data_IF_684295959252
#
_entry.id   IF_684295959252
#
_cell.length_a   1.000
_cell.length_b   1.000
_cell.length_c   1.000
_cell.angle_alpha   90.00
_cell.angle_beta   90.00
_cell.angle_gamma   90.00
#
_symmetry.space_group_name_H-M   'P 1'
#
loop_
_entity.id
_entity.type
_entity.pdbx_description
1 polymer ?
#
# COMPACT_ATOMS: atom_id res chain seq x y z
N UNK A 1 -13.25 3.51 -1.69
CA UNK A 1 -12.94 4.58 -0.73
C UNK A 1 -11.62 4.92 -1.17
N UNK A 2 -11.91 6.78 -1.61
CA UNK A 2 -10.56 7.13 -1.59
C UNK A 2 -9.72 7.01 -0.26
N UNK A 3 -8.13 6.99 -1.32
CA UNK A 3 -7.38 7.47 0.06
C UNK A 3 -6.61 8.66 0.40
N UNK A 4 -6.69 8.77 2.00
CA UNK A 4 -6.75 10.35 1.96
C UNK A 4 -5.03 10.42 2.07
N UNK A 5 -4.58 11.65 1.96
CA UNK A 5 -3.42 12.20 1.94
C UNK A 5 -1.99 11.38 0.96
N UNK A 6 -3.03 11.02 -0.46
CA UNK A 6 -2.24 10.64 -1.21
C UNK A 6 -1.13 11.58 -2.31
N UNK A 7 0.01 12.17 -1.42
CA UNK A 7 0.15 13.09 -2.89
C UNK A 7 1.43 12.44 -3.48
N UNK A 8 1.43 12.22 -4.76
CA UNK A 8 2.40 11.53 -5.64
C UNK A 8 3.47 12.30 -5.87
N UNK A 9 4.51 12.25 -4.44
CA UNK A 9 5.38 13.02 -4.67
C UNK A 9 6.73 12.08 -4.45
N UNK A 10 7.97 12.41 -4.62
CA UNK A 10 9.14 11.35 -4.78
C UNK A 10 9.43 11.05 -3.64
N UNK A 11 9.07 11.73 -2.11
CA UNK A 11 9.20 11.40 -1.12
C UNK A 11 7.38 10.51 0.14
N UNK A 12 6.74 10.66 -0.78
CA UNK A 12 5.81 10.22 -0.54
C UNK A 12 5.12 8.98 -1.06
N UNK A 13 5.34 7.87 0.03
CA UNK A 13 4.57 6.35 -0.28
C UNK A 13 3.32 6.26 -0.64
N UNK A 14 3.03 5.31 -1.13
CA UNK A 14 1.38 4.97 -0.80
C UNK A 14 0.82 4.48 0.28
N UNK A 15 -0.04 4.15 0.54
CA UNK A 15 -0.82 3.99 1.94
C UNK A 15 -1.68 2.84 1.56
N UNK A 16 -0.74 1.52 0.65
CA UNK A 16 -1.82 0.58 0.51
C UNK A 16 -1.15 -0.84 -0.02
N UNK A 17 -0.98 -1.68 0.46
CA UNK A 17 -0.11 -3.18 0.59
C UNK A 17 -0.53 -2.93 -1.14
N UNK A 18 0.44 -2.77 -2.16
CA UNK A 18 0.05 -3.09 -3.37
C UNK A 18 -0.17 -5.12 -3.29
N UNK A 19 0.57 -6.44 -2.51
CA UNK A 19 0.37 -7.51 -2.60
C UNK A 19 -1.17 -8.03 -2.09
N UNK A 20 -2.24 -6.85 -1.43
CA UNK A 20 -3.17 -7.01 -1.38
C UNK A 20 -4.11 -6.76 -2.36
N UNK A 21 -3.61 -6.25 -3.48
CA UNK A 21 -4.87 -5.86 -4.73
C UNK A 21 -4.57 -7.19 -6.22
N UNK A 22 -5.72 -7.28 -6.08
CA UNK A 22 -6.24 -8.40 -7.52
C UNK A 22 -5.78 -7.66 -8.75
N UNK A 23 -6.77 -5.84 -8.87
CA UNK A 23 -6.92 -5.82 -10.54
C UNK A 23 -6.18 -3.55 -10.00
N UNK A 24 -5.33 -3.65 -10.65
CA UNK A 24 -5.13 -2.21 -10.87
C UNK A 24 -5.81 -1.64 -12.08
N UNK A 25 -6.89 -0.65 -12.18
CA UNK A 25 -7.71 0.05 -12.85
C UNK A 25 -7.31 1.56 -13.57
N UNK A 26 -6.60 2.08 -14.39
CA UNK A 26 -6.29 3.31 -14.78
C UNK A 26 -7.31 4.15 -15.45
N UNK A 27 -8.14 5.17 -15.15
CA UNK A 27 -8.73 5.75 -15.72
C UNK A 27 -8.68 7.05 -16.27
N UNK A 28 -8.34 7.95 -17.50
CA UNK A 28 -7.81 8.74 -17.72
C UNK A 28 -8.50 10.14 -18.19
N UNK A 29 -8.83 11.07 -18.28
CA UNK A 29 -9.67 12.01 -18.77
C UNK A 29 -11.20 12.41 -18.04
N UNK A 30 -11.89 13.31 -18.68
CA UNK A 30 -13.24 13.51 -18.36
C UNK A 30 -14.10 11.99 -17.28
N UNK A 31 -13.83 10.56 -17.72
CA UNK A 31 -14.55 8.98 -17.15
C UNK A 31 -13.89 9.09 -15.92
N UNK A 32 -12.99 9.79 -15.62
CA UNK A 32 -12.51 9.40 -13.96
C UNK A 32 -13.17 10.46 -13.14
N UNK A 33 -14.21 11.52 -13.57
CA UNK A 33 -14.97 12.65 -12.56
C UNK A 33 -16.32 11.45 -11.95
N UNK A 34 -16.20 10.10 -12.58
CA UNK A 34 -17.55 9.64 -12.06
C UNK A 34 -16.88 8.96 -10.48
N UNK A 35 -15.70 9.20 -10.21
CA UNK A 35 -15.35 8.37 -9.13
C UNK A 35 -15.26 9.28 -8.17
N UNK A 36 -14.87 10.39 -8.51
CA UNK A 36 -14.06 11.72 -7.77
C UNK A 36 -14.25 12.89 -8.49
N UNK A 37 -15.40 13.80 -7.64
CA UNK A 37 -15.74 15.11 -8.36
C UNK A 37 -13.93 16.03 -8.94
N UNK A 38 -12.96 16.09 -8.21
CA UNK A 38 -11.75 16.25 -8.46
C UNK A 38 -10.50 15.85 -9.06
N UNK A 39 -11.12 14.42 -9.93
CA UNK A 39 -10.39 13.23 -10.63
C UNK A 39 -9.69 14.38 -12.01
N UNK A 40 -9.54 15.12 -12.25
CA UNK A 40 -9.38 15.57 -13.30
C UNK A 40 -8.21 14.95 -14.20
N UNK A 41 -7.01 14.63 -13.39
CA UNK A 41 -6.01 14.02 -14.34
C UNK A 41 -6.15 12.69 -14.57
N UNK A 42 -7.37 11.84 -13.69
CA UNK A 42 -7.62 10.74 -13.58
C UNK A 42 -7.61 9.86 -12.18
N UNK A 43 -7.71 8.84 -11.82
CA UNK A 43 -7.95 7.80 -11.10
C UNK A 43 -7.58 6.53 -11.12
N UNK A 44 -6.72 6.04 -9.99
CA UNK A 44 -6.26 5.05 -9.81
C UNK A 44 -6.97 3.98 -8.83
N UNK A 45 -7.97 2.58 -9.49
CA UNK A 45 -8.73 1.97 -9.10
C UNK A 45 -7.81 0.74 -8.48
N UNK A 46 -7.94 0.38 -6.97
CA UNK A 46 -7.50 -1.09 -6.73
C UNK A 46 -8.34 -1.64 -6.15
N UNK A 47 -8.35 -2.92 -6.80
CA UNK A 47 -9.76 -3.52 -6.49
C UNK A 47 -9.23 -5.16 -6.08
N UNK A 48 -9.90 -5.59 -4.82
CA UNK A 48 -9.51 -7.34 -4.62
C UNK A 48 -10.95 -7.94 -5.42
N UNK A 49 -10.43 -9.19 -6.06
CA UNK A 49 -11.62 -9.99 -6.65
C UNK A 49 -12.22 -10.52 -6.22
N UNK A 50 -13.66 -10.84 -6.55
CA UNK A 50 -15.09 -11.70 -5.80
C UNK A 50 -14.30 -12.98 -5.32
N UNK A 51 -15.01 -13.32 -4.56
CA UNK A 51 -14.74 -14.64 -3.93
C UNK A 51 -15.59 -15.73 -4.48
N UNK A 52 -15.03 -16.85 -4.59
CA UNK A 52 -15.88 -18.00 -5.57
C UNK A 52 -17.11 -18.54 -4.17
N UNK A 53 -17.96 -18.72 -5.11
CA UNK A 53 -19.21 -19.26 -4.45
C UNK A 53 -19.00 -21.20 -4.17
N UNK A 54 -17.80 -21.68 -3.71
CA UNK A 54 -17.53 -22.93 -3.60
C UNK A 54 -16.68 -23.18 -2.08
N UNK A 55 -17.34 -24.62 -2.10
CA UNK A 55 -16.05 -24.95 -0.86
C UNK A 55 -14.47 -24.97 -1.64
N UNK A 56 -13.78 -24.27 -1.20
CA UNK A 56 -12.54 -23.77 -1.37
C UNK A 56 -11.61 -23.55 -0.19
N UNK A 57 -10.18 -24.10 -0.43
CA UNK A 57 -9.56 -23.45 0.54
C UNK A 57 -8.24 -23.69 -0.21
N UNK A 58 -7.55 -21.95 -0.76
CA UNK A 58 -6.49 -21.81 -0.81
C UNK A 58 -5.54 -20.48 -0.47
N UNK A 59 -4.48 -20.17 -1.03
CA UNK A 59 -3.71 -19.45 -0.30
C UNK A 59 -2.38 -19.34 -1.67
N UNK A 60 -1.69 -18.48 -1.20
CA UNK A 60 0.02 -17.89 -1.81
C UNK A 60 0.91 -17.74 -0.88
N UNK A 61 2.47 -18.00 -1.41
CA UNK A 61 3.41 -17.17 -0.67
C UNK A 61 4.28 -16.72 -1.57
N UNK A 62 4.43 -15.78 -1.71
CA UNK A 62 5.49 -14.81 -2.62
C UNK A 62 6.41 -14.41 -1.80
N UNK A 63 7.45 -14.15 -2.04
CA UNK A 63 9.34 -13.92 -1.66
C UNK A 63 9.48 -13.42 -3.25
N UNK A 64 10.26 -12.41 -2.82
CA UNK A 64 10.93 -11.47 -3.47
C UNK A 64 12.27 -10.75 -2.89
N UNK A 65 13.45 -11.60 -3.48
CA UNK A 65 14.69 -10.88 -3.08
C UNK A 65 15.43 -10.01 -3.67
N UNK A 66 16.23 -8.94 -3.35
CA UNK A 66 17.05 -7.87 -3.82
C UNK A 66 18.31 -7.98 -3.64
N UNK A 67 19.43 -7.94 -4.22
CA UNK A 67 20.73 -7.54 -4.04
C UNK A 67 20.88 -6.67 -3.66
N UNK A 68 20.42 -5.33 -4.49
CA UNK A 68 20.49 -3.85 -3.80
C UNK A 68 19.59 -3.56 -3.05
N UNK A 69 20.23 -3.05 -1.34
CA UNK A 69 19.48 -3.11 -0.10
C UNK A 69 19.51 -4.29 0.14
N UNK A 70 20.06 -4.82 -0.53
CA UNK A 70 20.35 -6.44 0.93
C UNK A 70 19.00 -6.96 1.63
N UNK A 71 17.75 -6.96 1.16
CA UNK A 71 17.05 -7.58 1.68
C UNK A 71 15.91 -7.80 0.63
N UNK A 72 14.41 -8.04 1.22
CA UNK A 72 13.35 -8.43 0.62
C UNK A 72 11.85 -8.42 0.88
N UNK A 73 11.22 -9.01 0.90
CA UNK A 73 9.47 -9.58 1.51
C UNK A 73 9.32 -10.27 1.06
N UNK A 74 8.36 -10.58 1.98
CA UNK A 74 7.58 -12.02 1.63
C UNK A 74 6.08 -11.63 2.20
N UNK A 75 5.42 -11.88 1.11
CA UNK A 75 3.87 -12.16 1.29
C UNK A 75 2.90 -13.07 1.44
N UNK A 76 2.24 -13.12 2.02
CA UNK A 76 1.55 -14.33 2.23
C UNK A 76 -0.17 -13.85 2.36
N UNK A 77 -0.95 -14.88 1.46
CA UNK A 77 -2.58 -14.64 1.60
C UNK A 77 -2.90 -16.22 1.88
N UNK A 78 -4.35 -16.24 2.45
CA UNK A 78 -5.34 -17.48 2.56
C UNK A 78 -6.45 -17.17 2.72
N UNK A 79 -7.64 -17.76 2.01
CA UNK A 79 -8.50 -17.48 1.74
C UNK A 79 -9.38 -18.72 1.60
N UNK A 80 -10.51 -19.20 2.66
CA UNK A 80 -11.53 -19.92 2.83
C UNK A 80 -12.82 -19.52 2.46
N UNK A 81 -13.57 -20.19 1.32
CA UNK A 81 -14.76 -20.24 0.72
C UNK A 81 -15.39 -21.48 0.94
N UNK A 82 -17.10 -20.87 1.33
CA UNK A 82 -17.91 -22.25 1.68
C UNK A 82 -18.92 -21.77 0.42
N UNK A 83 -19.79 -23.09 0.04
CA UNK A 83 -20.40 -23.00 -1.01
C UNK A 83 -21.82 -22.57 -0.43
N UNK A 84 -22.06 -22.12 0.98
CA UNK A 84 -23.23 -21.53 1.60
C UNK A 84 -22.89 -20.01 1.79
N UNK A 85 -21.30 -19.48 1.10
CA UNK A 85 -21.61 -18.48 0.63
C UNK A 85 -20.63 -17.33 1.82
N UNK A 86 -20.59 -18.21 2.74
CA UNK A 86 -19.43 -17.56 3.62
C UNK A 86 -17.74 -17.74 3.37
N UNK A 87 -17.75 -17.01 3.67
CA UNK A 87 -15.82 -16.50 2.90
C UNK A 87 -15.04 -15.67 3.92
N UNK A 88 -13.29 -16.34 4.02
CA UNK A 88 -12.47 -15.22 4.94
C UNK A 88 -11.19 -15.38 4.16
N UNK A 89 -10.69 -14.17 4.28
CA UNK A 89 -9.35 -14.27 3.20
C UNK A 89 -8.79 -13.43 4.75
N UNK A 90 -7.64 -13.82 4.61
CA UNK A 90 -5.87 -12.93 5.51
C UNK A 90 -5.28 -12.36 4.54
N UNK A 91 -4.11 -11.78 4.77
CA UNK A 91 -2.86 -11.18 3.67
C UNK A 91 -2.39 -10.57 4.37
N UNK A 92 -0.84 -10.66 4.40
CA UNK A 92 0.12 -10.10 4.89
C UNK A 92 1.95 -9.92 4.28
N UNK A 93 2.01 -9.07 4.72
CA UNK A 93 3.58 -8.65 4.14
C UNK A 93 4.20 -8.09 4.81
N UNK A 94 5.52 -8.43 4.87
CA UNK A 94 6.49 -8.04 5.33
C UNK A 94 7.74 -7.33 4.46
N UNK A 95 8.49 -6.78 4.67
CA UNK A 95 9.52 -6.28 3.97
C UNK A 95 10.26 -5.36 4.42
N UNK A 96 11.82 -5.46 4.43
CA UNK A 96 12.68 -5.40 4.74
C UNK A 96 13.87 -4.50 3.65
N UNK A 97 14.50 -3.50 3.43
CA UNK A 97 15.41 -3.43 2.86
C UNK A 97 16.57 -2.36 4.12
N UNK A 98 17.71 -2.50 3.57
CA UNK A 98 18.96 -1.25 3.79
C UNK A 98 19.19 -0.45 3.11
N UNK A 99 20.06 0.26 2.99
CA UNK A 99 20.47 1.07 1.83
C UNK A 99 20.65 0.86 0.55
N UNK A 100 20.41 1.56 0.12
CA UNK A 100 20.30 1.10 -1.48
C UNK A 100 21.95 1.88 -2.04
N UNK A 101 22.27 1.26 -2.91
CA UNK A 101 23.68 1.61 -3.39
C UNK A 101 23.62 1.75 -4.86
N UNK A 102 25.07 2.56 -5.46
CA UNK A 102 24.95 3.13 -6.53
C UNK A 102 25.95 2.57 -7.08
N UNK A 103 26.72 2.24 -8.20
CA UNK A 103 27.85 1.90 -8.64
C UNK A 103 29.03 2.27 -7.91
N UNK A 104 29.37 3.16 -7.27
CA UNK A 104 30.08 4.22 -6.40
C UNK A 104 30.26 4.42 -5.06
N UNK A 105 28.94 4.50 -4.69
CA UNK A 105 28.87 4.82 -3.32
C UNK A 105 27.32 4.12 -2.57
N UNK A 106 27.57 4.26 -0.98
CA UNK A 106 25.86 3.57 -0.59
C UNK A 106 25.49 4.91 -0.61
N UNK A 107 23.86 4.89 -0.60
CA UNK A 107 23.17 6.15 -0.35
C UNK A 107 22.56 5.92 0.76
N UNK A 108 23.33 6.47 1.76
CA UNK A 108 22.95 6.68 3.27
C UNK A 108 21.86 7.39 3.53
N UNK A 109 20.87 6.29 4.56
CA UNK A 109 19.83 6.55 4.85
C UNK A 109 18.39 6.04 4.06
N UNK A 110 18.58 5.12 2.90
CA UNK A 110 17.43 4.78 2.38
C UNK A 110 16.53 3.54 2.73
N UNK A 111 17.13 2.78 3.16
CA UNK A 111 16.38 2.15 4.24
C UNK A 111 14.82 1.86 4.35
N UNK A 112 14.03 0.86 4.61
CA UNK A 112 12.79 0.60 4.38
C UNK A 112 12.45 -0.54 4.96
N UNK A 113 11.50 -0.57 5.95
CA UNK A 113 10.54 -1.40 6.56
C UNK A 113 8.81 -1.08 6.59
N UNK A 114 8.68 -2.16 6.17
CA UNK A 114 7.03 -2.35 5.94
C UNK A 114 6.59 -3.64 6.16
N UNK A 115 4.76 -3.36 7.23
CA UNK A 115 4.72 -4.31 7.44
C UNK A 115 2.99 -4.12 7.65
N UNK A 116 2.36 -4.95 6.84
CA UNK A 116 0.64 -4.98 6.17
C UNK A 116 0.14 -6.38 6.74
N UNK A 117 -1.28 -6.34 7.18
CA UNK A 117 -1.66 -7.28 7.12
C UNK A 117 -3.17 -6.88 6.68
N UNK A 118 -3.86 -7.99 6.20
CA UNK A 118 -5.54 -7.32 6.00
C UNK A 118 -6.41 -8.62 6.31
N UNK A 119 -7.74 -8.36 6.93
CA UNK A 119 -8.71 -9.38 7.13
C UNK A 119 -9.71 -9.05 6.24
N UNK A 120 -10.48 -10.25 5.75
CA UNK A 120 -12.34 -10.01 5.07
C UNK A 120 -12.67 -11.05 5.80
N UNK A 121 -14.01 -10.92 5.82
CA UNK A 121 -14.26 -11.94 6.25
C UNK A 121 -16.44 -11.11 5.37
N UNK A 122 -17.02 -12.52 5.21
CA UNK A 122 -18.40 -12.05 4.66
C UNK A 122 -18.85 -13.26 4.16
N UNK A 123 -20.16 -12.91 4.20
CA UNK A 123 -21.40 -13.66 3.12
C UNK A 123 -22.00 -13.08 1.80
N UNK A 124 -21.75 -13.92 1.14
CA UNK A 124 -22.31 -13.50 -0.57
C UNK A 124 -23.29 -14.78 -0.78
N UNK A 125 -24.48 -14.32 -0.50
CA UNK A 125 -26.01 -14.88 -1.51
C UNK A 125 -26.39 -14.45 -2.54
N UNK A 126 -27.45 -15.37 -3.44
CA UNK A 126 -27.52 -14.46 -4.71
C UNK A 126 -28.92 -13.12 -3.78
N UNK A 127 -29.50 -13.10 -3.34
CA UNK A 127 -30.34 -12.06 -2.40
C UNK A 127 -29.90 -11.19 -1.34
N UNK A 128 -28.49 -11.63 -1.14
CA UNK A 128 -27.99 -10.83 0.25
C UNK A 128 -26.75 -11.00 0.58
N UNK A 129 -26.09 -9.93 1.06
CA UNK A 129 -24.71 -10.48 1.41
C UNK A 129 -24.33 -9.37 2.54
N UNK A 130 -22.97 -9.18 3.20
CA UNK A 130 -22.23 -8.23 3.68
C UNK A 130 -20.58 -8.98 3.60
N UNK A 131 -19.80 -7.97 4.07
CA UNK A 131 -18.53 -8.22 4.40
C UNK A 131 -17.80 -7.10 5.06
N UNK A 132 -16.80 -7.58 5.97
CA UNK A 132 -16.25 -6.58 6.61
C UNK A 132 -14.89 -6.87 5.99
N UNK A 133 -14.26 -5.91 5.84
CA UNK A 133 -12.68 -5.66 5.61
C UNK A 133 -11.68 -4.81 6.67
N UNK A 134 -10.74 -5.01 6.95
CA UNK A 134 -9.89 -4.76 7.84
C UNK A 134 -8.61 -4.45 7.19
N UNK A 135 -7.87 -3.40 7.18
CA UNK A 135 -6.30 -3.17 6.95
C UNK A 135 -5.34 -2.78 7.64
N UNK A 136 -4.38 -2.91 7.93
CA UNK A 136 -3.33 -2.20 8.43
C UNK A 136 -1.64 -1.86 7.67
N UNK A 137 -1.52 -1.08 7.07
CA UNK A 137 -0.40 -0.22 6.27
C UNK A 137 0.26 0.12 7.43
N UNK A 138 1.79 -0.19 7.65
CA UNK A 138 2.73 0.57 8.34
C UNK A 138 3.87 0.70 7.34
N UNK A 139 4.76 1.28 7.08
CA UNK A 139 5.69 1.72 6.41
C UNK A 139 6.49 2.61 7.50
N UNK A 140 7.83 2.52 7.20
CA UNK A 140 8.94 3.90 7.75
C UNK A 140 10.13 3.13 6.18
N UNK A 141 10.41 4.82 6.20
CA UNK A 141 11.17 4.84 5.14
C UNK A 141 12.05 5.68 5.48
N UNK A 142 13.79 5.75 5.52
CA UNK A 142 14.54 6.47 5.10
C UNK A 142 14.22 7.48 4.27
N UNK A 143 14.86 8.99 4.64
CA UNK A 143 14.91 9.72 3.30
C UNK A 143 16.44 10.42 3.29
N UNK A 144 16.83 10.07 1.77
CA UNK A 144 18.27 10.30 1.80
C UNK A 144 18.94 11.64 2.32
N UNK A 145 19.84 10.79 3.08
CA UNK A 145 20.22 11.97 3.89
C UNK A 145 21.05 13.46 3.00
N UNK A 146 21.47 13.22 1.96
CA UNK A 146 21.89 13.95 0.86
C UNK A 146 21.04 14.99 0.10
N UNK A 147 20.18 14.74 0.08
CA UNK A 147 19.15 15.30 -0.84
C UNK A 147 18.23 16.62 0.05
N UNK A 148 18.65 16.89 1.41
CA UNK A 148 18.10 17.71 2.65
C UNK A 148 18.75 18.75 2.45
N UNK A 149 18.91 19.98 1.54
CA UNK A 149 20.04 20.99 1.56
C UNK A 149 19.53 22.05 2.32
N UNK A 150 20.09 22.43 3.02
CA UNK A 150 19.60 23.46 4.23
C UNK A 150 19.88 24.80 3.69
N UNK A 151 20.72 25.46 2.98
CA UNK A 151 21.01 26.60 2.37
C UNK A 151 20.86 26.50 1.13
N UNK A 152 21.36 27.86 0.13
CA UNK A 152 21.75 28.25 -1.17
C UNK A 152 23.10 26.90 -1.60
N UNK A 153 23.95 27.75 -0.36
CA UNK A 153 25.05 27.23 -0.44
C UNK A 153 25.73 25.91 -0.73
N UNK A 154 24.86 24.81 0.66
CA UNK A 154 24.50 23.24 0.24
C UNK A 154 24.18 22.81 -1.46
N UNK A 155 23.07 23.50 -1.93
CA UNK A 155 22.93 22.99 -3.04
C UNK A 155 24.04 23.64 -4.18
N UNK A 156 24.41 25.11 -4.18
CA UNK A 156 25.46 24.88 -5.15
C UNK A 156 27.28 24.02 -5.10
N UNK A 157 26.95 23.30 -3.42
CA UNK A 157 28.13 22.81 -3.56
C UNK A 157 27.73 21.47 -3.91
N UNK A 158 26.68 20.79 -3.38
CA UNK A 158 26.18 19.42 -4.02
C UNK A 158 26.24 19.57 -5.97
N UNK A 159 25.74 20.32 -6.34
CA UNK A 159 25.86 20.55 -7.59
C UNK A 159 27.41 20.59 -8.22
N UNK A 160 28.23 21.04 -7.69
CA UNK A 160 29.31 21.00 -8.13
C UNK A 160 30.32 19.57 -7.75
N UNK A 161 30.26 19.04 -6.81
CA UNK A 161 30.83 17.73 -6.10
C UNK A 161 30.16 16.19 -6.81
N UNK A 162 31.07 16.07 -7.53
CA UNK A 162 31.10 14.62 -7.74
C UNK A 162 30.06 13.11 -6.70
N UNK A 163 30.66 13.53 -5.81
CA UNK A 163 29.74 13.14 -4.61
C UNK A 163 28.57 13.15 -3.45
N UNK A 164 28.21 12.65 -2.97
CA UNK A 164 27.38 13.57 -2.02
C UNK A 164 28.27 13.61 -0.94
N UNK A 165 27.46 14.31 -0.32
CA UNK A 165 28.72 15.36 0.99
C UNK A 165 28.29 14.08 2.10
N UNK A 166 27.36 13.35 2.30
CA UNK A 166 27.16 12.38 3.14
C UNK A 166 27.20 10.64 2.63
N UNK A 167 28.28 10.10 2.96
CA UNK A 167 28.21 8.56 2.39
C UNK A 167 28.83 7.87 3.60
N UNK A 168 27.45 7.09 4.04
CA UNK A 168 28.11 6.19 5.20
C UNK A 168 28.35 4.88 4.84
N UNK A 169 28.85 3.95 5.81
CA UNK A 169 28.60 2.05 5.71
C UNK A 169 26.69 1.85 5.52
N UNK A 170 27.29 0.91 4.93
CA UNK A 170 25.67 0.04 4.91
C UNK A 170 24.64 -0.04 6.24
N UNK A 171 23.80 0.00 5.71
CA UNK A 171 22.98 -0.20 7.39
C UNK A 171 21.43 -0.62 6.97
N UNK A 172 20.92 -1.51 8.09
CA UNK A 172 19.61 -1.30 8.11
C UNK A 172 19.04 0.05 8.79
N UNK A 173 19.46 0.13 9.76
CA UNK A 173 18.92 1.30 10.35
C UNK A 173 18.41 2.58 9.45
N UNK A 174 17.38 2.95 10.13
CA UNK A 174 16.40 4.16 9.47
C UNK A 174 16.50 5.33 10.48
N UNK A 175 17.61 5.78 10.06
CA UNK A 175 17.93 7.30 10.83
C UNK A 175 16.94 8.89 10.67
N UNK A 176 16.62 9.86 10.94
CA UNK A 176 16.03 11.07 10.76
C UNK A 176 17.36 11.80 9.66
N UNK A 177 16.83 12.26 8.56
CA UNK A 177 15.46 12.07 8.13
C UNK A 177 14.87 10.80 7.95
N UNK A 178 13.43 10.79 8.29
CA UNK A 178 12.81 9.46 8.02
C UNK A 178 11.23 9.85 8.10
N UNK A 179 10.65 8.93 7.17
CA UNK A 179 9.16 9.06 7.33
C UNK A 179 8.65 7.86 7.49
N UNK A 180 7.37 7.90 8.73
CA UNK A 180 6.55 7.08 9.63
C UNK A 180 5.33 7.07 8.45
N UNK A 181 4.63 5.98 8.24
CA UNK A 181 3.50 5.99 7.83
C UNK A 181 2.34 4.86 8.28
N UNK A 182 1.55 5.47 9.15
CA UNK A 182 0.26 4.03 9.59
C UNK A 182 -0.91 4.47 9.52
N UNK A 183 -1.68 3.65 8.59
CA UNK A 183 -3.16 3.50 7.87
C UNK A 183 -3.76 2.57 7.95
N UNK A 184 -4.79 2.75 8.82
CA UNK A 184 -6.02 1.99 9.59
C UNK A 184 -7.26 1.99 8.82
N UNK A 185 -7.74 1.24 7.77
CA UNK A 185 -9.19 0.99 7.13
C UNK A 185 -10.34 0.19 7.24
N UNK A 186 -10.87 0.65 8.24
CA UNK A 186 -12.09 -0.25 7.82
C UNK A 186 -13.33 0.14 6.85
N UNK A 187 -13.94 -1.23 6.15
CA UNK A 187 -15.12 -1.38 5.19
C UNK A 187 -16.07 -2.15 5.54
N UNK A 188 -16.85 -1.89 5.68
CA UNK A 188 -18.37 -2.45 5.92
C UNK A 188 -18.95 -2.34 4.84
N UNK A 189 -19.53 -3.39 4.10
CA UNK A 189 -20.71 -3.70 2.70
C UNK A 189 -21.86 -4.52 3.45
N UNK A 190 -23.27 -4.17 2.71
CA UNK A 190 -23.92 -4.89 2.95
C UNK A 190 -24.86 -5.02 1.89
N UNK A 191 -25.77 -5.83 1.36
CA UNK A 191 -26.34 -5.51 0.05
C UNK A 191 -27.83 -6.64 0.47
N UNK A 192 -29.39 -6.13 -0.30
CA UNK A 192 -30.45 -7.22 -0.29
C UNK A 192 -31.19 -6.89 -1.33
N UNK A 193 -31.02 -8.10 -2.59
CA UNK A 193 -31.87 -7.77 -3.47
C UNK A 193 -33.71 -8.09 -3.29
N UNK A 194 -34.59 -7.13 -3.38
CA UNK A 194 -35.93 -7.36 -3.29
C UNK A 194 -36.50 -7.16 -4.89
N UNK A 195 -37.81 -7.67 -4.74
CA UNK A 195 -38.14 -8.17 -6.09
C UNK A 195 -38.26 -6.88 -6.98
N UNK A 196 -38.47 -5.54 -6.01
CA UNK A 196 -38.65 -4.10 -6.90
C UNK A 196 -37.20 -3.64 -6.92
N UNK A 197 -36.20 -3.70 -6.34
CA UNK A 197 -34.84 -3.51 -6.51
C UNK A 197 -33.68 -4.15 -5.70
N UNK A 198 -32.84 -3.50 -5.61
CA UNK A 198 -31.46 -3.31 -4.69
C UNK A 198 -30.98 -2.35 -3.71
N UNK A 199 -31.34 -2.68 -2.44
CA UNK A 199 -30.60 -2.08 -1.54
C UNK A 199 -28.88 -1.98 -1.31
N UNK A 200 -28.12 -1.73 -1.37
CA UNK A 200 -26.58 -1.60 -0.66
C UNK A 200 -26.32 -0.35 0.59
N UNK A 201 -25.64 -0.70 1.18
CA UNK A 201 -25.04 -0.27 2.37
C UNK A 201 -23.37 0.20 2.28
N UNK A 202 -22.88 0.97 2.50
CA UNK A 202 -21.22 1.04 2.67
C UNK A 202 -20.99 2.25 3.34
N UNK A 203 -20.31 1.56 4.57
CA UNK A 203 -19.66 2.56 5.35
C UNK A 203 -17.84 2.20 5.71
N UNK A 204 -17.31 3.51 5.28
CA UNK A 204 -15.97 3.36 5.19
C UNK A 204 -15.20 4.19 6.39
N UNK A 205 -14.75 3.90 6.92
CA UNK A 205 -13.78 4.15 8.26
C UNK A 205 -11.82 4.24 8.06
N UNK A 206 -11.39 5.28 8.05
CA UNK A 206 -9.46 5.52 7.92
C UNK A 206 -9.07 6.49 8.77
N UNK A 207 -8.24 6.06 9.44
CA UNK A 207 -7.19 6.51 10.39
C UNK A 207 -5.79 6.72 9.64
N UNK A 208 -5.41 7.81 8.80
CA UNK A 208 -3.91 8.25 8.61
C UNK A 208 -3.11 8.84 9.47
N UNK A 209 -1.59 8.03 10.03
CA UNK A 209 -1.02 8.77 10.40
C UNK A 209 0.30 8.91 10.06
N UNK A 210 0.96 10.00 9.62
CA UNK A 210 2.16 10.26 9.41
C UNK A 210 3.33 11.15 9.65
N UNK A 211 3.77 10.75 10.25
CA UNK A 211 5.24 11.15 10.84
C UNK A 211 6.46 11.40 10.34
#
# INVERSE_FOLDING_TARGET
VRLEDQEWGIEHAPSIDINSIDKISVIKGASALQYAGDAVGGVIIAETSREKLVDDLYGSVTTNLQSNGRGGAVSTSFTKTNSNGWYYKFQGTLKQMGDFETADYVMTNTGFKENNFSLKAGLNRIDHGFDIYYSLFSNQLGILRSSHSHTAFDIINSINNEFPRVIDEFSYDINIPKQKISHNLVKIKAFKNFNFGKLSMRYDYQVNDRK
#
